data_IF_233581366283
#
_entry.id   IF_233581366283
#
_cell.length_a   1.000
_cell.length_b   1.000
_cell.length_c   1.000
_cell.angle_alpha   90.00
_cell.angle_beta   90.00
_cell.angle_gamma   90.00
#
_symmetry.space_group_name_H-M   'P 1'
#
loop_
_entity.id
_entity.type
_entity.pdbx_description
1 polymer ?
#
# COMPACT_ATOMS: atom_id res chain seq x y z
N UNK A 1 14.12 20.51 26.41
CA UNK A 1 13.28 19.73 25.24
C UNK A 1 14.50 18.31 24.66
N UNK A 2 13.60 17.13 25.26
CA UNK A 2 14.05 16.09 24.86
C UNK A 2 13.67 15.79 23.36
N UNK A 3 14.49 15.50 22.46
CA UNK A 3 14.78 15.93 21.18
C UNK A 3 14.57 14.30 20.85
N UNK A 4 13.16 13.57 20.65
CA UNK A 4 12.74 12.38 19.45
C UNK A 4 14.09 12.49 18.47
N UNK A 5 15.65 11.35 19.01
CA UNK A 5 16.30 11.14 18.02
C UNK A 5 15.52 10.20 16.86
N UNK A 6 15.47 10.89 15.22
CA UNK A 6 14.65 9.78 14.48
C UNK A 6 15.99 8.53 14.37
N UNK A 7 15.42 6.97 14.39
CA UNK A 7 16.50 6.21 14.27
C UNK A 7 16.27 5.33 13.07
N UNK A 8 17.41 6.15 12.55
CA UNK A 8 17.83 5.34 10.64
C UNK A 8 17.50 3.50 10.93
N UNK A 9 16.72 2.94 9.66
CA UNK A 9 16.58 1.95 9.87
C UNK A 9 17.21 1.27 8.14
N UNK A 10 17.78 0.21 8.21
CA UNK A 10 18.39 -0.01 6.78
C UNK A 10 17.11 -0.76 6.19
N UNK A 11 16.05 -1.17 6.32
CA UNK A 11 15.15 -1.85 5.54
C UNK A 11 13.88 -2.00 6.93
N UNK A 12 12.73 -2.26 6.01
CA UNK A 12 11.75 -2.60 6.34
C UNK A 12 11.53 -3.78 7.39
N UNK A 13 12.20 -4.94 7.53
CA UNK A 13 12.15 -5.93 7.95
C UNK A 13 12.77 -5.59 9.58
N UNK A 14 13.12 -4.72 9.58
CA UNK A 14 13.59 -5.03 11.27
C UNK A 14 12.10 -3.63 11.70
N UNK A 15 10.57 -3.62 10.63
CA UNK A 15 9.77 -3.07 11.53
C UNK A 15 8.91 -4.09 11.42
N UNK A 16 8.95 -5.17 10.51
CA UNK A 16 8.35 -6.30 9.96
C UNK A 16 8.36 -7.17 11.78
N UNK A 17 9.39 -7.11 12.57
CA UNK A 17 9.39 -7.85 13.54
C UNK A 17 8.78 -7.00 14.80
N UNK A 18 7.68 -5.97 14.61
CA UNK A 18 7.02 -5.37 15.52
C UNK A 18 5.91 -4.66 15.33
N UNK A 19 5.31 -4.89 13.89
CA UNK A 19 3.94 -4.89 13.54
C UNK A 19 3.39 -5.99 12.93
N UNK A 20 2.56 -6.30 12.53
CA UNK A 20 1.64 -7.21 11.86
C UNK A 20 0.91 -6.47 11.03
N UNK A 21 0.36 -5.75 10.68
CA UNK A 21 0.10 -4.91 9.96
C UNK A 21 0.75 -3.76 9.41
N UNK A 22 0.79 -3.21 8.04
CA UNK A 22 1.09 -2.37 7.24
C UNK A 22 0.50 -2.06 6.36
N UNK A 23 0.17 -0.88 6.96
CA UNK A 23 -0.57 0.41 5.68
C UNK A 23 0.26 1.23 4.85
N UNK A 24 0.16 0.69 3.46
CA UNK A 24 1.42 1.59 2.88
C UNK A 24 0.47 2.48 1.52
N UNK A 25 1.17 3.31 1.32
CA UNK A 25 0.88 4.78 0.24
C UNK A 25 1.26 3.56 -0.70
N UNK A 26 1.37 4.22 -2.06
CA UNK A 26 1.35 3.87 -3.56
C UNK A 26 2.67 5.03 -3.90
N UNK A 27 1.86 5.50 -4.19
CA UNK A 27 2.21 6.87 -5.05
C UNK A 27 3.34 7.75 -4.20
N UNK A 28 4.92 7.81 -4.68
CA UNK A 28 5.70 8.31 -3.86
C UNK A 28 6.31 7.69 -2.61
N UNK A 29 5.88 6.53 -2.74
CA UNK A 29 6.11 5.54 -1.51
C UNK A 29 7.04 3.99 -2.20
N UNK A 30 5.75 3.04 -3.11
CA UNK A 30 6.61 2.35 -3.88
C UNK A 30 6.76 2.68 -5.64
N UNK A 31 6.22 3.72 -6.20
CA UNK A 31 6.51 3.99 -7.65
C UNK A 31 6.17 6.05 -7.38
N UNK A 32 6.88 5.90 -8.64
CA UNK A 32 6.86 7.63 -9.21
C UNK A 32 5.67 7.65 -10.09
N UNK A 33 4.99 6.44 -10.67
CA UNK A 33 4.04 6.31 -11.79
C UNK A 33 4.52 5.87 -13.10
N UNK A 34 5.66 5.73 -13.50
CA UNK A 34 6.39 5.38 -14.24
C UNK A 34 6.97 4.22 -13.90
N UNK A 35 7.98 3.87 -12.92
CA UNK A 35 8.47 3.14 -12.42
C UNK A 35 8.54 2.71 -11.02
N UNK A 36 8.55 1.26 -10.50
CA UNK A 36 9.53 1.05 -8.98
C UNK A 36 10.17 1.93 -8.61
N UNK A 37 9.92 2.45 -7.33
CA UNK A 37 10.94 3.03 -7.11
C UNK A 37 12.15 1.53 -6.28
N UNK A 38 13.81 1.73 -6.48
CA UNK A 38 14.42 0.59 -6.16
C UNK A 38 14.39 0.03 -5.04
N UNK A 39 13.97 -1.40 -4.69
CA UNK A 39 13.48 -2.51 -3.53
C UNK A 39 12.79 -2.04 -3.43
N UNK A 40 11.32 -1.46 -3.74
CA UNK A 40 10.38 -1.46 -3.71
C UNK A 40 9.26 -3.08 -3.84
N UNK A 41 9.47 -3.25 -4.67
CA UNK A 41 8.96 -4.71 -5.07
C UNK A 41 9.27 -5.63 -4.00
N UNK A 42 10.91 -5.85 -4.05
CA UNK A 42 11.18 -6.33 -2.76
C UNK A 42 10.71 -6.72 -1.39
N UNK A 43 11.24 -5.39 -0.81
CA UNK A 43 10.32 -4.86 -0.17
C UNK A 43 8.78 -5.49 0.98
N UNK A 44 7.81 -5.07 -0.67
CA UNK A 44 6.65 -5.62 -0.42
C UNK A 44 6.27 -7.05 -0.21
N UNK A 45 7.14 -7.63 -0.89
CA UNK A 45 7.25 -9.34 -1.11
C UNK A 45 7.84 -9.67 0.37
N UNK A 46 8.49 -8.71 0.69
CA UNK A 46 9.46 -8.89 1.81
C UNK A 46 8.89 -9.20 3.55
N UNK A 47 7.84 -8.53 3.18
CA UNK A 47 6.76 -8.41 4.65
C UNK A 47 6.12 -9.56 4.39
N UNK A 48 5.55 -9.95 2.98
CA UNK A 48 4.25 -11.13 2.84
C UNK A 48 5.18 -12.00 3.14
N UNK A 49 6.30 -13.06 2.89
CA UNK A 49 6.81 -13.73 2.97
C UNK A 49 7.34 -13.65 4.85
N UNK A 50 7.81 -12.74 5.24
CA UNK A 50 7.13 -12.10 6.59
C UNK A 50 5.72 -12.65 7.42
N UNK A 51 4.94 -12.93 6.80
CA UNK A 51 3.79 -13.08 7.05
C UNK A 51 2.94 -11.92 7.83
N UNK A 52 3.24 -10.94 7.08
CA UNK A 52 2.78 -10.27 7.33
C UNK A 52 0.98 -9.57 6.37
N UNK A 53 0.35 -8.73 7.35
CA UNK A 53 -0.55 -8.02 6.49
C UNK A 53 -0.60 -6.87 5.79
N UNK A 54 -0.42 -7.11 4.55
CA UNK A 54 -0.11 -5.82 3.90
C UNK A 54 -1.73 -4.88 3.40
N UNK A 55 -1.63 -3.82 3.21
CA UNK A 55 -2.55 -2.97 3.15
C UNK A 55 -2.15 -1.56 2.28
N UNK A 56 -3.26 -1.57 1.12
CA UNK A 56 -2.15 -0.66 -0.03
C UNK A 56 -3.49 0.44 -0.10
N UNK A 57 -3.13 1.82 0.47
CA UNK A 57 -3.85 3.01 0.65
C UNK A 57 -3.27 4.43 -0.27
N UNK A 58 -4.72 4.02 -1.33
CA UNK A 58 -4.42 5.59 -2.18
C UNK A 58 -5.57 6.51 -2.19
N UNK A 59 -5.13 8.12 -2.37
CA UNK A 59 -5.64 8.87 -2.32
C UNK A 59 -5.66 9.02 -4.04
N UNK A 60 -5.72 7.69 -4.53
CA UNK A 60 -6.37 7.97 -5.91
C UNK A 60 -7.75 7.95 -6.22
N UNK A 61 -8.64 8.77 -7.20
CA UNK A 61 -9.71 8.80 -6.69
C UNK A 61 -10.81 7.92 -7.63
N UNK A 62 -9.61 6.79 -8.68
CA UNK A 62 -9.66 6.14 -9.25
C UNK A 62 -10.47 4.48 -8.37
N UNK A 63 -11.44 3.46 -8.63
CA UNK A 63 -11.40 2.63 -7.95
C UNK A 63 -10.15 1.69 -7.76
N UNK A 64 -10.57 0.55 -6.84
CA UNK A 64 -8.81 -0.10 -6.04
C UNK A 64 -8.57 -0.87 -7.58
N UNK A 65 -9.30 -1.42 -7.73
CA UNK A 65 -8.98 -2.70 -9.36
C UNK A 65 -7.98 -1.99 -10.50
N UNK A 66 -8.36 -0.60 -11.13
CA UNK A 66 -7.52 0.09 -12.00
C UNK A 66 -6.14 0.48 -11.59
N UNK A 67 -6.11 0.82 -9.97
CA UNK A 67 -4.60 0.71 -9.43
C UNK A 67 -4.21 -0.63 -9.25
N UNK A 68 -4.44 -1.10 -8.85
CA UNK A 68 -3.89 -2.69 -8.38
C UNK A 68 -3.61 -2.82 -10.15
N UNK A 69 -3.95 -3.33 -11.06
CA UNK A 69 -3.88 -3.32 -12.53
C UNK A 69 -2.40 -2.72 -12.97
N UNK A 70 -2.52 -1.10 -12.35
CA UNK A 70 -0.69 -0.52 -12.51
C UNK A 70 0.21 -1.31 -11.88
N UNK A 71 0.16 -1.38 -10.65
CA UNK A 71 1.05 -1.90 -9.56
C UNK A 71 1.28 -3.07 -10.47
N UNK A 72 0.89 -4.30 -10.50
CA UNK A 72 1.26 -5.12 -11.46
C UNK A 72 2.07 -5.05 -12.66
N UNK A 73 1.86 -4.23 -13.39
CA UNK A 73 2.29 -4.07 -15.06
C UNK A 73 3.43 -3.14 -14.36
N UNK A 74 3.89 -2.53 -13.45
CA UNK A 74 5.27 -1.59 -12.38
C UNK A 74 5.80 -3.36 -12.08
N UNK A 75 5.70 -4.85 -11.61
CA UNK A 75 6.23 -5.36 -11.17
C UNK A 75 5.98 -5.97 -10.04
N UNK A 76 4.75 -5.69 -9.85
CA UNK A 76 4.36 -5.95 -8.17
C UNK A 76 3.58 -7.08 -8.56
N UNK A 77 4.07 -8.00 -7.48
CA UNK A 77 3.22 -9.27 -7.61
C UNK A 77 1.77 -9.34 -6.79
N UNK A 78 0.26 -10.09 -7.07
CA UNK A 78 -0.24 -10.13 -6.62
C UNK A 78 -0.71 -10.20 -5.73
N UNK A 79 0.11 -11.14 -5.35
CA UNK A 79 0.06 -12.12 -3.87
C UNK A 79 1.02 -10.65 -2.45
N UNK A 80 1.44 -9.94 -2.82
CA UNK A 80 2.44 -9.00 -2.08
C UNK A 80 1.88 -7.93 -1.50
N UNK A 81 0.57 -7.77 -1.63
CA UNK A 81 -0.72 -6.89 -0.47
C UNK A 81 -1.99 -8.19 -0.09
N UNK A 82 -2.09 -7.73 0.65
CA UNK A 82 -3.88 -8.19 1.10
C UNK A 82 -5.25 -7.77 0.74
N UNK A 83 -4.90 -6.28 0.86
CA UNK A 83 -6.15 -5.81 0.23
C UNK A 83 -5.84 -4.19 -0.56
N UNK A 84 -6.37 -3.52 -0.98
CA UNK A 84 -6.31 -2.65 -1.64
C UNK A 84 -7.57 -1.53 -1.67
N UNK A 85 -7.27 -0.30 -0.63
CA UNK A 85 -8.35 0.64 -0.26
C UNK A 85 -7.86 1.92 -1.22
N UNK A 86 -9.18 2.77 -2.03
CA UNK A 86 -8.83 3.97 -2.72
C UNK A 86 -9.67 5.09 -2.13
N UNK A 87 -9.39 5.85 -2.23
CA UNK A 87 -10.69 7.03 -1.94
C UNK A 87 -12.04 7.18 -3.30
N UNK A 88 -11.39 6.91 -4.15
CA UNK A 88 -12.15 6.81 -5.38
C UNK A 88 -13.12 4.89 -5.13
N UNK A 89 -12.70 3.68 -4.43
CA UNK A 89 -13.40 2.82 -4.17
C UNK A 89 -14.53 2.89 -3.19
N UNK A 90 -13.51 3.70 -2.01
CA UNK A 90 -14.55 4.18 -0.81
C UNK A 90 -15.30 5.59 -0.98
N UNK A 91 -15.77 6.06 -1.91
CA UNK A 91 -16.51 7.17 -2.80
C UNK A 91 -17.94 6.22 -3.08
N UNK A 92 -17.31 5.63 -4.44
CA UNK A 92 -18.00 4.84 -5.03
C UNK A 92 -18.89 3.56 -4.40
N UNK A 93 -18.79 3.48 -3.59
CA UNK A 93 -19.23 1.76 -2.11
C UNK A 93 -20.52 3.28 -1.35
N UNK A 94 -19.94 4.57 -0.96
CA UNK A 94 -20.76 5.07 0.00
C UNK A 94 -21.81 5.40 -1.48
N UNK A 95 -21.46 6.09 -1.75
CA UNK A 95 -22.80 6.40 -3.42
C UNK A 95 -23.68 5.34 -3.51
N UNK A 96 -23.02 3.91 -4.04
CA UNK A 96 -23.65 3.03 -4.34
C UNK A 96 -24.79 2.69 -2.80
N UNK A 97 -23.82 2.51 -2.00
CA UNK A 97 -25.14 2.21 -0.28
C UNK A 97 -26.20 3.26 -0.43
N UNK A 98 -25.86 4.67 -0.59
CA UNK A 98 -26.87 5.46 -0.37
C UNK A 98 -27.73 5.40 -1.21
N UNK A 99 -27.68 5.40 -2.81
CA UNK A 99 -28.45 4.77 -3.77
C UNK A 99 -29.43 3.90 -3.46
N UNK A 100 -28.69 2.86 -2.44
CA UNK A 100 -29.72 1.41 -2.37
C UNK A 100 -30.73 1.96 -1.52
N UNK A 101 -30.64 2.79 -0.20
CA UNK A 101 -31.26 3.21 0.83
C UNK A 101 -32.17 4.48 0.76
N UNK A 102 -31.87 5.06 -0.37
CA UNK A 102 -33.20 5.77 -0.47
C UNK A 102 -32.79 7.50 0.10
#
# INVERSE_FOLDING_TARGET
>A
MNAKLARHLDGIEALAERYDVFLLDQFGVLHDGQQPYAGAVEALSALKRAGKTVVLISNSGKRAEPNERRLKKLGFEEASWDHFVSSGEVAWRAFRDMAASG
#
